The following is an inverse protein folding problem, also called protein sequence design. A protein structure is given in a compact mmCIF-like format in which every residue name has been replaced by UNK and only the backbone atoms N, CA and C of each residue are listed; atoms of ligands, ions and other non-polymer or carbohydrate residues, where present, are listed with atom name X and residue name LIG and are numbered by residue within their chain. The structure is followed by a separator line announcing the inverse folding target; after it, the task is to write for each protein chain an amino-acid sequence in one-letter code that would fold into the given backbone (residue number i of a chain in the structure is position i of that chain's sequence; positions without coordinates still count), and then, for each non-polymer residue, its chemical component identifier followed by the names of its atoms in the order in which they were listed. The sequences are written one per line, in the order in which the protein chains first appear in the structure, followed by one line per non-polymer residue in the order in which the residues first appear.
data_IF_399752032064
#
_entry.id   IF_399752032064
#
_cell.length_a   1.000
_cell.length_b   1.000
_cell.length_c   1.000
_cell.angle_alpha   90.00
_cell.angle_beta   90.00
_cell.angle_gamma   90.00
#
_symmetry.space_group_name_H-M   'P 1'
#
loop_
_entity.id
_entity.type
_entity.pdbx_description
1 polymer ?
#
# COMPACT_ATOMS: atom_id res chain seq x y z
N UNK A 1 -12.70 5.46 6.19
CA UNK A 1 -11.37 6.40 6.08
C UNK A 1 -10.07 5.34 5.67
N UNK A 2 -8.95 6.15 5.13
CA UNK A 2 -7.72 5.56 4.93
C UNK A 2 -6.82 5.79 5.51
N UNK A 3 -5.98 4.99 5.62
CA UNK A 3 -4.73 4.86 6.10
C UNK A 3 -3.17 4.70 5.25
N UNK A 4 -2.20 5.65 5.68
CA UNK A 4 -1.34 5.94 5.67
C UNK A 4 0.22 4.57 6.43
N UNK A 5 0.50 3.67 6.26
CA UNK A 5 1.41 2.55 7.00
C UNK A 5 2.19 2.41 6.51
N UNK A 6 3.41 3.20 6.88
CA UNK A 6 5.00 3.04 7.04
C UNK A 6 5.68 3.65 7.85
N UNK A 7 7.08 3.77 7.96
CA UNK A 7 7.76 4.44 9.20
C UNK A 7 7.63 6.24 8.50
N UNK A 8 7.40 6.75 9.35
CA UNK A 8 7.46 8.22 9.31
C UNK A 8 8.88 8.41 8.96
N UNK A 9 8.96 9.11 7.92
CA UNK A 9 10.10 9.90 7.45
C UNK A 9 10.40 10.64 6.06
N UNK A 10 11.49 11.25 5.95
CA UNK A 10 10.98 12.39 4.84
C UNK A 10 10.74 11.47 3.46
N UNK A 11 11.50 10.58 3.16
CA UNK A 11 11.03 9.82 1.71
C UNK A 11 9.76 9.35 1.89
N UNK A 12 8.75 9.29 3.10
CA UNK A 12 7.64 8.62 3.05
C UNK A 12 6.38 9.91 2.20
N UNK A 13 7.19 11.23 3.33
CA UNK A 13 6.22 12.08 2.62
C UNK A 13 5.17 12.59 3.29
N UNK A 14 4.79 12.10 4.81
CA UNK A 14 3.35 11.97 5.23
C UNK A 14 3.26 13.14 5.67
N UNK A 15 4.41 14.25 6.34
CA UNK A 15 4.16 15.63 6.40
C UNK A 15 3.41 16.16 5.41
N UNK A 16 3.34 15.93 3.91
CA UNK A 16 2.90 16.85 3.28
C UNK A 16 1.21 16.53 2.99
N UNK A 17 0.56 14.79 3.58
CA UNK A 17 -0.36 15.00 2.93
C UNK A 17 -1.52 14.81 4.56
N UNK A 18 -0.89 15.60 5.34
CA UNK A 18 -1.63 15.94 6.76
C UNK A 18 -2.85 16.69 6.65
N UNK A 19 -3.31 17.61 5.48
CA UNK A 19 -4.62 18.37 4.92
C UNK A 19 -5.34 17.92 5.02
N UNK A 20 -5.18 15.85 5.09
CA UNK A 20 -6.54 15.31 4.23
C UNK A 20 -6.89 14.32 5.17
N UNK A 21 -8.43 14.82 5.57
CA UNK A 21 -8.80 14.71 6.84
C UNK A 21 -9.29 13.19 7.10
N UNK A 22 -9.63 12.24 5.82
CA UNK A 22 -9.80 11.18 5.85
C UNK A 22 -8.57 10.32 6.03
N UNK A 23 -7.17 10.44 5.94
CA UNK A 23 -6.44 10.02 6.25
C UNK A 23 -5.60 9.66 7.61
N UNK A 24 -5.23 8.52 7.75
CA UNK A 24 -4.64 8.24 8.86
C UNK A 24 -3.32 8.03 8.70
N UNK A 25 -2.55 8.15 9.92
CA UNK A 25 -1.15 7.77 9.51
C UNK A 25 -0.28 6.68 10.66
N UNK A 26 0.22 6.03 10.52
CA UNK A 26 0.24 4.68 11.50
C UNK A 26 2.54 4.19 11.34
N UNK A 27 2.40 4.42 11.91
CA UNK A 27 4.54 4.20 11.68
C UNK A 27 5.21 5.02 13.06
N UNK A 28 6.23 4.18 13.59
CA UNK A 28 7.00 4.99 13.74
C UNK A 28 7.61 6.59 13.21
N UNK A 29 7.66 7.26 14.46
CA UNK A 29 7.52 8.95 13.76
C UNK A 29 9.53 9.21 13.78
N UNK A 30 10.32 9.49 12.67
CA UNK A 30 11.36 10.22 12.88
C UNK A 30 11.64 11.54 11.58
N UNK A 31 10.52 12.05 11.69
CA UNK A 31 10.45 13.53 10.65
C UNK A 31 10.04 14.23 11.42
N UNK A 32 10.56 15.23 11.67
CA UNK A 32 10.25 16.60 12.67
C UNK A 32 9.11 17.08 12.36
N UNK A 33 9.05 17.18 10.73
CA UNK A 33 7.90 17.99 10.08
C UNK A 33 6.69 17.58 10.25
N UNK A 34 6.23 16.32 10.91
CA UNK A 34 5.70 15.57 11.02
C UNK A 34 4.82 16.04 12.54
N UNK A 35 3.27 16.44 12.30
CA UNK A 35 2.51 17.18 13.31
C UNK A 35 1.80 15.52 13.29
N UNK A 36 2.43 14.94 14.71
CA UNK A 36 1.87 14.19 15.73
C UNK A 36 0.62 14.30 16.85
N UNK A 37 0.14 15.25 16.69
CA UNK A 37 -1.14 15.66 16.79
C UNK A 37 -2.43 15.79 15.84
N UNK A 38 -2.04 15.51 14.52
CA UNK A 38 -3.28 15.43 13.24
C UNK A 38 -2.93 13.51 13.22
N UNK A 39 -3.86 12.89 13.53
CA UNK A 39 -4.65 11.64 13.01
C UNK A 39 -2.93 10.72 12.81
N UNK A 40 -1.89 11.04 13.97
CA UNK A 40 -1.49 9.20 14.32
C UNK A 40 -1.39 8.78 15.11
N UNK A 41 -1.26 7.65 14.80
CA UNK A 41 -2.13 6.31 15.20
C UNK A 41 -0.44 5.59 16.01
N UNK A 42 -0.11 5.96 16.02
CA UNK A 42 1.93 5.29 16.66
C UNK A 42 2.36 4.39 15.86
N UNK A 43 3.16 4.20 16.11
CA UNK A 43 3.75 2.39 15.21
C UNK A 43 2.68 0.97 15.85
N UNK A 44 2.45 0.82 14.73
CA UNK A 44 1.56 -0.81 14.70
C UNK A 44 2.68 -2.15 14.65
N UNK A 45 2.31 -2.51 16.09
CA UNK A 45 2.71 -4.13 15.88
C UNK A 45 1.94 -4.83 14.78
N UNK A 46 2.87 -6.27 14.75
CA UNK A 46 1.72 -7.12 13.67
C UNK A 46 0.80 -7.17 14.40
N UNK A 47 0.42 -8.21 15.26
CA UNK A 47 -1.01 -8.23 15.64
C UNK A 47 -1.87 -7.36 16.04
N UNK A 48 -1.84 -6.03 15.93
CA UNK A 48 -2.31 -4.87 15.84
C UNK A 48 -2.56 -4.56 14.14
N UNK A 49 -1.60 -4.70 13.09
CA UNK A 49 -1.92 -4.31 11.48
C UNK A 49 -2.78 -5.63 11.47
N UNK A 50 -2.66 -7.11 11.54
CA UNK A 50 -3.48 -7.81 11.33
C UNK A 50 -4.88 -7.92 11.75
N UNK A 51 -5.12 -7.50 13.06
CA UNK A 51 -6.40 -6.89 13.67
C UNK A 51 -7.51 -6.03 13.27
N UNK A 52 -6.44 -5.15 12.81
CA UNK A 52 -7.26 -3.21 12.54
C UNK A 52 -6.95 -2.79 11.00
N UNK A 53 -5.90 -3.61 10.37
CA UNK A 53 -6.52 -2.92 9.01
C UNK A 53 -7.38 -3.17 8.12
N UNK A 54 -8.10 -4.19 8.30
CA UNK A 54 -9.12 -4.06 7.76
C UNK A 54 -10.80 -3.26 7.89
N UNK A 55 -10.33 -2.58 9.63
CA UNK A 55 -11.35 -1.13 9.42
C UNK A 55 -11.09 0.11 8.49
N UNK A 56 -10.23 -0.24 7.99
CA UNK A 56 -9.49 0.72 6.60
C UNK A 56 -10.05 0.30 5.23
N UNK A 57 -10.69 1.84 4.37
CA UNK A 57 -11.00 1.10 3.04
C UNK A 57 -9.98 1.31 2.30
N UNK A 58 -8.90 1.95 2.23
CA UNK A 58 -7.71 1.73 1.44
C UNK A 58 -6.53 2.09 2.11
N UNK A 59 -5.40 1.72 1.39
CA UNK A 59 -4.40 1.88 2.08
C UNK A 59 -3.59 3.38 0.79
N UNK A 60 -2.97 4.03 1.84
CA UNK A 60 -2.06 5.60 0.73
C UNK A 60 -0.33 4.97 1.10
N UNK A 61 0.23 5.57 -0.36
CA UNK A 61 1.59 4.97 0.01
C UNK A 61 2.51 5.74 -0.94
N UNK A 62 2.52 7.14 -0.62
CA UNK A 62 3.08 8.34 -1.57
C UNK A 62 4.63 8.40 -1.52
N UNK A 63 5.25 7.18 -1.16
CA UNK A 63 6.74 7.50 -0.98
C UNK A 63 7.74 7.86 -2.40
N UNK A 64 8.52 9.03 -1.92
CA UNK A 64 9.34 8.75 -3.55
C UNK A 64 10.48 7.98 -4.09
N UNK A 65 10.21 6.65 -3.21
CA UNK A 65 11.17 5.26 -4.15
C UNK A 65 10.73 4.41 -2.95
N UNK A 66 10.01 3.49 -3.92
CA UNK A 66 10.49 1.74 -3.37
C UNK A 66 10.35 0.83 -4.16
N UNK A 67 11.82 -0.50 -3.66
CA UNK A 67 11.61 -1.29 -4.35
C UNK A 67 10.99 -2.65 -4.15
N UNK A 68 10.02 -2.61 -2.73
CA UNK A 68 8.93 -3.61 -2.42
C UNK A 68 8.32 -2.98 -1.81
N UNK A 69 6.86 -2.65 -2.15
CA UNK A 69 5.65 -2.22 -0.85
C UNK A 69 5.18 -3.39 -0.01
N UNK A 70 6.02 -3.94 0.52
CA UNK A 70 5.29 -5.29 1.52
C UNK A 70 4.00 -4.73 1.60
N UNK A 71 4.19 -3.47 2.44
CA UNK A 71 2.90 -2.86 3.10
C UNK A 71 1.81 -2.62 2.30
N UNK A 72 1.80 -2.84 0.82
CA UNK A 72 0.89 -2.48 -0.31
C UNK A 72 0.42 -4.59 -0.20
N UNK A 73 1.08 -5.44 -0.23
CA UNK A 73 0.74 -6.82 -0.16
C UNK A 73 -0.01 -6.95 1.11
N UNK A 74 0.58 -6.73 2.36
CA UNK A 74 -0.44 -6.75 3.18
C UNK A 74 -1.89 -5.75 3.50
N UNK A 75 -2.07 -4.99 2.77
CA UNK A 75 -2.83 -4.40 2.83
C UNK A 75 -4.07 -5.19 1.27
N UNK A 76 -3.73 -5.67 0.25
CA UNK A 76 -4.28 -6.60 -0.60
C UNK A 76 -4.67 -8.12 0.12
N UNK A 77 -4.34 -8.48 1.45
CA UNK A 77 -4.55 -9.46 2.14
C UNK A 77 -5.19 -9.55 3.04
N UNK A 78 -5.93 -7.93 3.22
CA UNK A 78 -6.33 -7.41 3.77
C UNK A 78 -8.25 -6.87 3.04
N UNK A 79 -8.15 -7.09 1.74
CA UNK A 79 -8.99 -6.52 1.20
C UNK A 79 -9.00 -4.82 0.77
N UNK A 80 -8.03 -4.87 0.91
CA UNK A 80 -7.71 -3.43 0.83
C UNK A 80 -6.97 -3.09 -0.63
N UNK A 81 -7.52 -1.82 -1.33
CA UNK A 81 -6.98 -1.57 -2.43
C UNK A 81 -5.74 -0.32 -2.05
N UNK A 82 -5.68 0.05 -2.85
CA UNK A 82 -3.92 0.93 -2.45
C UNK A 82 -4.16 2.43 -3.70
N UNK A 83 -3.60 3.33 -3.22
CA UNK A 83 -3.04 4.97 -3.62
C UNK A 83 -1.65 4.50 -3.54
N UNK A 84 -0.75 4.71 -4.55
CA UNK A 84 0.66 4.56 -4.75
C UNK A 84 1.18 5.98 -5.47
N UNK A 85 1.94 6.17 -5.00
CA UNK A 85 2.85 7.26 -6.17
C UNK A 85 3.36 6.08 -7.53
N UNK A 86 3.91 7.33 -8.51
CA UNK A 86 4.69 6.06 -9.69
C UNK A 86 5.70 6.18 -8.87
N UNK A 87 6.62 6.30 -7.99
CA UNK A 87 7.81 5.46 -7.87
C UNK A 87 7.46 4.61 -6.67
N UNK A 88 6.48 4.21 -6.55
CA UNK A 88 5.72 3.24 -5.50
C UNK A 88 5.11 1.96 -6.11
N UNK A 89 4.51 2.10 -7.44
CA UNK A 89 3.97 1.18 -8.47
C UNK A 89 4.63 0.12 -8.76
N UNK A 90 6.25 0.69 -8.99
CA UNK A 90 7.08 -0.67 -9.45
C UNK A 90 6.71 -2.09 -10.06
N UNK A 91 6.61 -2.56 -8.99
CA UNK A 91 6.18 -3.88 -8.88
C UNK A 91 4.52 -4.26 -8.42
N UNK A 92 3.69 -3.32 -8.43
CA UNK A 92 1.97 -3.79 -9.06
C UNK A 92 1.60 -3.63 -10.42
N UNK A 93 0.45 -4.95 -10.76
CA UNK A 93 0.08 -4.31 -11.72
C UNK A 93 -1.34 -3.43 -11.50
N UNK A 94 -0.63 -2.62 -12.32
CA UNK A 94 -1.68 -1.29 -11.85
C UNK A 94 -2.58 -1.33 -13.17
N UNK A 95 -3.13 -2.04 -13.74
CA UNK A 95 -4.28 -2.50 -14.87
C UNK A 95 -5.56 -2.79 -13.92
N UNK A 96 -5.35 -2.90 -12.35
CA UNK A 96 -6.25 -3.31 -11.45
C UNK A 96 -6.74 -2.48 -10.47
N UNK A 97 -8.23 -2.05 -11.29
CA UNK A 97 -8.97 -0.98 -10.69
C UNK A 97 -8.84 -0.90 -9.21
N UNK A 98 -8.42 -1.11 -8.29
CA UNK A 98 -7.70 -1.42 -7.14
C UNK A 98 -6.73 -0.50 -6.85
N UNK A 99 -5.89 0.01 -7.78
CA UNK A 99 -3.89 0.25 -7.76
C UNK A 99 -4.20 1.30 -8.13
N UNK A 100 -3.98 2.32 -7.70
CA UNK A 100 -4.20 4.02 -8.00
C UNK A 100 -3.08 4.36 -8.17
N UNK A 101 -2.96 4.74 -9.16
CA UNK A 101 -1.27 5.58 -9.13
C UNK A 101 -1.45 6.84 -9.11
N UNK A 102 -0.87 7.79 -8.64
CA UNK A 102 -0.75 9.44 -8.66
C UNK A 102 1.02 9.82 -9.04
N UNK A 103 0.56 10.68 -10.47
CA UNK A 103 1.92 10.95 -11.20
C UNK A 103 2.28 12.32 -10.43
N UNK A 104 3.99 12.03 -10.24
CA UNK A 104 4.08 12.81 -9.56
C UNK A 104 4.04 14.16 -9.30
N UNK A 105 3.91 15.05 -10.39
CA UNK A 105 3.66 15.77 -10.88
C UNK A 105 2.13 16.76 -10.07
N UNK A 106 1.37 15.75 -9.79
CA UNK A 106 0.42 15.83 -8.77
C UNK A 106 0.31 15.42 -7.47
N UNK A 107 1.39 15.09 -6.60
CA UNK A 107 1.62 14.62 -5.22
C UNK A 107 0.78 15.76 -4.07
N UNK A 108 1.48 17.09 -4.86
CA UNK A 108 1.31 18.48 -3.97
C UNK A 108 -0.21 18.79 -4.11
N UNK A 109 -1.01 18.65 -5.16
CA UNK A 109 -2.32 18.66 -5.50
C UNK A 109 -3.12 17.85 -4.65
N UNK A 110 -3.89 18.71 -3.46
CA UNK A 110 -4.50 17.91 -2.01
C UNK A 110 -5.97 17.72 -2.84
N UNK A 111 -6.31 18.57 -3.19
CA UNK A 111 -7.81 18.36 -4.11
C UNK A 111 -7.81 16.99 -5.00
N UNK A 112 -6.94 17.26 -5.85
CA UNK A 112 -6.52 15.80 -6.60
C UNK A 112 -6.28 14.68 -6.28
N UNK A 113 -5.69 14.86 -5.39
CA UNK A 113 -5.13 13.47 -4.51
C UNK A 113 -6.07 13.21 -3.18
N UNK A 114 -6.78 13.78 -2.67
CA UNK A 114 -8.45 13.48 -1.70
C UNK A 114 -9.00 12.96 -2.94
N UNK A 115 -9.69 13.60 -3.86
CA UNK A 115 -10.71 12.62 -4.87
C UNK A 115 -10.01 11.74 -5.40
N UNK A 116 -8.79 11.30 -5.48
CA UNK A 116 -8.56 9.99 -5.91
C UNK A 116 -8.61 8.91 -5.17
N UNK A 117 -8.15 9.48 -3.33
CA UNK A 117 -8.14 7.85 -2.50
C UNK A 117 -9.62 8.01 -2.35
N UNK A 118 -10.47 9.01 -2.30
CA UNK A 118 -11.92 8.49 -2.15
C UNK A 118 -12.43 7.76 -3.18
N UNK A 119 -12.02 7.88 -4.72
CA UNK A 119 -12.13 6.80 -5.57
C UNK A 119 -11.80 5.30 -5.33
N UNK A 120 -10.77 5.76 -4.80
CA UNK A 120 -9.90 4.36 -4.84
C UNK A 120 -10.62 3.45 -3.61
N UNK A 121 -11.04 4.07 -2.47
CA UNK A 121 -11.66 3.91 -0.75
C UNK A 121 -12.91 3.05 -1.74
N UNK A 122 -14.42 3.83 -2.16
CA UNK A 122 -14.63 3.69 -2.61
C UNK A 122 -15.03 2.06 -4.07
N UNK A 123 -14.10 1.87 -4.53
CA UNK A 123 -14.17 0.73 -5.37
C UNK A 123 -13.51 -0.32 -4.78
N UNK A 124 -12.71 0.22 -3.61
CA UNK A 124 -11.98 -1.02 -3.12
C UNK A 124 -12.94 -1.99 -1.84
N UNK A 125 -14.29 -1.19 -1.64
CA UNK A 125 -15.20 -1.39 -0.42
C UNK A 125 -15.98 -2.82 -1.22
N UNK A 126 -16.08 -1.71 -2.46
CA UNK A 126 -17.19 -2.73 -3.77
C UNK A 126 -16.49 -3.75 -4.17
N UNK A 127 -15.05 -4.32 -4.02
CA UNK A 127 -14.37 -5.51 -4.96
C UNK A 127 -13.47 -6.23 -3.87
N UNK A 128 -14.08 -5.90 -2.54
CA UNK A 128 -13.06 -7.07 -1.73
C UNK A 128 -12.50 -8.16 -2.26
N UNK A 129 -13.97 -8.97 -3.03
CA UNK A 129 -12.85 -10.30 -3.35
C UNK A 129 -12.08 -10.05 -4.37
N UNK A 130 -12.43 -9.29 -5.46
CA UNK A 130 -11.22 -8.89 -6.32
C UNK A 130 -9.83 -8.76 -5.51
N UNK A 131 -9.63 -8.23 -4.78
CA UNK A 131 -8.42 -7.93 -4.29
C UNK A 131 -7.77 -9.10 -3.79
N UNK A 132 -8.84 -10.21 -2.81
CA UNK A 132 -8.44 -10.69 -1.98
C UNK A 132 -8.02 -11.83 -2.99
N UNK A 133 -8.60 -12.19 -4.16
CA UNK A 133 -7.93 -13.11 -5.54
C UNK A 133 -6.61 -12.12 -5.48
N UNK A 134 -6.92 -11.20 -5.99
CA UNK A 134 -5.55 -10.77 -6.04
C UNK A 134 -4.06 -10.99 -5.31
N UNK A 135 -4.30 -10.88 -4.10
CA UNK A 135 -3.36 -11.27 -2.93
C UNK A 135 -3.10 -12.74 -2.94
N UNK A 136 -3.82 -13.32 -3.18
CA UNK A 136 -3.59 -15.14 -3.31
C UNK A 136 -2.48 -15.52 -4.06
N UNK A 137 -1.78 -14.31 -5.03
CA UNK A 137 -1.08 -14.55 -6.34
C UNK A 137 0.35 -14.41 -5.33
N UNK A 138 0.20 -13.58 -4.66
CA UNK A 138 1.42 -13.13 -3.88
C UNK A 138 2.11 -14.12 -2.54
N UNK A 139 0.86 -15.26 -2.73
CA UNK A 139 1.44 -16.30 -1.59
C UNK A 139 2.88 -17.05 -1.69
N UNK A 140 3.51 -17.39 -0.88
CA UNK A 140 5.07 -17.93 -1.02
C UNK A 140 4.82 -19.52 -1.60
N UNK A 141 3.68 -20.09 -1.27
CA UNK A 141 3.60 -21.37 -1.95
C UNK A 141 3.14 -21.32 -3.20
N UNK A 142 2.34 -20.55 -4.21
CA UNK A 142 2.63 -20.01 -5.24
C UNK A 142 3.35 -19.73 -6.01
N UNK A 143 3.88 -18.54 -5.58
CA UNK A 143 5.65 -18.53 -5.90
C UNK A 143 6.68 -19.53 -6.00
N UNK A 144 6.20 -20.12 -4.52
CA UNK A 144 7.38 -21.71 -4.77
C UNK A 144 6.80 -22.36 -6.44
N UNK A 145 5.65 -22.60 -5.94
CA UNK A 145 4.87 -23.66 -7.40
C UNK A 145 5.51 -23.31 -8.31
N UNK A 146 5.32 -22.23 -8.89
CA UNK A 146 4.62 -21.31 -10.27
C UNK A 146 6.46 -20.68 -11.19
N UNK A 147 7.14 -20.45 -10.27
CA UNK A 147 8.56 -20.08 -10.35
C UNK A 147 9.78 -20.66 -9.85
N UNK A 148 9.59 -21.40 -8.92
CA UNK A 148 11.08 -21.89 -7.97
C UNK A 148 11.10 -23.04 -8.15
N UNK A 149 10.08 -24.18 -8.38
CA UNK A 149 9.87 -25.45 -8.89
C UNK A 149 10.22 -25.87 -10.49
N UNK A 150 9.92 -25.04 -11.27
CA UNK A 150 10.08 -25.33 -12.51
C UNK A 150 11.43 -24.75 -12.93
N UNK A 151 11.75 -23.81 -12.00
CA UNK A 151 13.39 -23.79 -12.54
C UNK A 151 14.51 -24.43 -11.94
N UNK A 152 14.37 -25.31 -10.47
CA UNK A 152 15.13 -26.25 -10.29
C UNK A 152 14.83 -27.21 -11.08
N UNK A 153 13.97 -27.80 -11.42
CA UNK A 153 13.78 -28.95 -12.45
C UNK A 153 15.08 -28.51 -13.49
N UNK A 154 14.37 -27.63 -14.24
CA UNK A 154 15.54 -27.36 -15.37
C UNK A 154 16.90 -27.17 -15.07
N UNK A 155 17.16 -26.77 -13.93
CA UNK A 155 18.45 -26.79 -13.76
C UNK A 155 19.14 -28.43 -13.38
N UNK A 156 18.07 -29.54 -12.85
CA UNK A 156 18.28 -30.57 -12.66
C UNK A 156 18.28 -31.54 -13.58
N UNK A 157 18.29 -31.25 -14.93
CA UNK A 157 17.39 -31.18 -16.29
C UNK A 157 18.88 -31.19 -17.47
N UNK A 158 19.70 -30.40 -16.71
CA UNK A 158 20.87 -29.47 -17.24
C UNK A 158 22.19 -30.87 -17.03
N UNK A 159 22.17 -31.54 -15.92
CA UNK A 159 23.34 -31.75 -15.12
C UNK A 159 22.91 -33.08 -14.66
#
# INVERSE_FOLDING_TARGET
RSIYLAKIDYRKRQYLFQGIDSLWFAGNNSDSRFDVSKRWLQEWPKDKLYNELTDYGNLVLLSDGEAHPLVCLEAFAAGLGVVVSQYAAANLDTSKGFITVIPEDKITDMVFLESEIIKNRKYSVEHREEILEYAETFEWSNVIAEHYVPAMEQIIERY
#
